data_IF_172351735793
#
_entry.id   IF_172351735793
#
_cell.length_a   1.000
_cell.length_b   1.000
_cell.length_c   1.000
_cell.angle_alpha   90.00
_cell.angle_beta   90.00
_cell.angle_gamma   90.00
#
_symmetry.space_group_name_H-M   'P 1'
#
loop_
_entity.id
_entity.type
_entity.pdbx_description
1 polymer ?
#
# COMPACT_ATOMS: atom_id res chain seq x y z
N UNK A 1 -28.92 1.98 -15.19
CA UNK A 1 -28.75 0.22 -15.62
C UNK A 1 -28.38 -0.95 -14.50
N UNK A 2 -28.99 -1.79 -14.75
CA UNK A 2 -27.83 -3.40 -13.74
C UNK A 2 -26.76 -2.90 -13.94
N UNK A 3 -25.64 -2.94 -14.99
CA UNK A 3 -24.24 -2.66 -14.81
C UNK A 3 -23.77 -1.87 -14.56
N UNK A 4 -24.26 -0.37 -14.17
CA UNK A 4 -23.84 0.57 -13.45
C UNK A 4 -24.43 0.43 -11.92
N UNK A 5 -25.31 -0.16 -11.66
CA UNK A 5 -25.46 -0.60 -9.97
C UNK A 5 -24.02 -1.71 -9.78
N UNK A 6 -23.91 -2.63 -10.60
CA UNK A 6 -22.82 -3.86 -9.90
C UNK A 6 -21.68 -2.90 -10.12
N UNK A 7 -21.21 -1.94 -11.14
CA UNK A 7 -19.98 -1.24 -10.78
C UNK A 7 -20.05 -0.30 -9.19
N UNK A 8 -20.95 0.46 -9.51
CA UNK A 8 -21.31 0.93 -7.64
C UNK A 8 -21.03 0.11 -6.74
N UNK A 9 -21.32 -1.23 -6.62
CA UNK A 9 -21.29 -1.61 -5.49
C UNK A 9 -19.98 -2.45 -5.60
N UNK A 10 -19.34 -2.79 -6.73
CA UNK A 10 -17.67 -3.21 -6.46
C UNK A 10 -16.99 -2.31 -5.79
N UNK A 11 -17.45 -0.98 -6.35
CA UNK A 11 -16.26 0.41 -6.13
C UNK A 11 -16.49 0.83 -4.89
N UNK A 12 -17.75 0.48 -4.19
CA UNK A 12 -18.01 0.94 -3.06
C UNK A 12 -17.29 -0.21 -2.00
N UNK A 13 -16.93 -1.09 -2.28
CA UNK A 13 -16.20 -2.65 -1.60
C UNK A 13 -14.83 -2.08 -1.29
N UNK A 14 -14.43 -1.53 -2.83
CA UNK A 14 -13.11 -1.21 -2.79
C UNK A 14 -12.52 0.14 -2.00
N UNK A 15 -13.51 0.95 -1.62
CA UNK A 15 -13.50 1.90 -0.90
C UNK A 15 -13.23 1.59 0.59
N UNK A 16 -14.08 0.31 1.26
CA UNK A 16 -14.12 0.02 1.97
C UNK A 16 -12.81 -0.86 2.52
N UNK A 17 -11.92 -1.61 1.61
CA UNK A 17 -10.96 -2.33 1.96
C UNK A 17 -9.95 -1.27 2.08
N UNK A 18 -10.05 -0.04 1.08
CA UNK A 18 -8.70 1.03 1.44
C UNK A 18 -8.91 1.76 2.48
N UNK A 19 -10.26 1.48 3.23
CA UNK A 19 -10.34 2.32 4.35
C UNK A 19 -9.92 1.46 5.71
N UNK A 20 -10.07 0.79 5.60
CA UNK A 20 -9.56 -0.56 6.43
C UNK A 20 -7.90 -0.60 6.66
N UNK A 21 -7.66 -0.42 5.46
CA UNK A 21 -6.28 -0.48 5.78
C UNK A 21 -5.38 0.58 5.78
N UNK A 22 -5.99 2.29 5.53
CA UNK A 22 -5.83 3.19 6.14
C UNK A 22 -5.60 2.95 7.92
N UNK A 23 -6.86 2.57 8.33
CA UNK A 23 -7.34 3.11 9.46
C UNK A 23 -6.40 2.23 10.63
N UNK A 24 -5.62 0.92 10.15
CA UNK A 24 -4.59 0.20 10.74
C UNK A 24 -3.23 0.97 9.95
N UNK A 25 -2.78 2.02 9.51
CA UNK A 25 -1.91 2.74 9.47
C UNK A 25 -1.42 2.63 8.20
N UNK A 26 -1.43 1.74 7.34
CA UNK A 26 -0.59 1.52 6.12
C UNK A 26 -1.52 2.47 4.74
N UNK A 27 -0.58 3.06 4.05
CA UNK A 27 -0.19 3.77 3.25
C UNK A 27 -0.62 3.19 1.55
N UNK A 28 -2.09 3.24 1.10
CA UNK A 28 -2.29 2.43 0.06
C UNK A 28 -1.62 3.18 -1.14
N UNK A 29 -0.30 3.47 -1.91
CA UNK A 29 0.28 4.11 -2.58
C UNK A 29 -0.45 4.23 -4.24
N UNK A 30 -0.38 2.83 -4.34
CA UNK A 30 -0.63 2.94 -6.14
C UNK A 30 -1.85 1.65 -6.02
N UNK A 31 -3.49 1.42 -6.20
CA UNK A 31 -4.02 0.66 -6.16
C UNK A 31 -4.20 -0.30 -7.38
N UNK A 32 -3.83 0.00 -8.57
CA UNK A 32 -3.56 -0.67 -10.14
C UNK A 32 -2.10 -1.71 -10.13
N UNK A 33 -1.59 -1.35 -9.48
CA UNK A 33 0.14 -2.08 -8.96
C UNK A 33 0.32 -2.59 -7.53
N UNK A 34 -0.95 -2.05 -6.65
CA UNK A 34 -1.46 -3.00 -5.56
C UNK A 34 -0.29 -2.63 -4.50
N UNK A 35 0.55 -1.59 -4.59
CA UNK A 35 0.99 -0.87 -3.68
C UNK A 35 0.86 -0.70 -2.46
N UNK A 36 1.37 -1.04 -1.70
CA UNK A 36 1.39 -0.22 0.36
C UNK A 36 2.21 0.11 0.79
N UNK A 37 2.54 0.93 1.02
CA UNK A 37 3.76 0.99 2.68
C UNK A 37 3.41 0.91 3.83
N UNK A 38 4.13 0.45 4.58
CA UNK A 38 3.62 0.56 5.78
C UNK A 38 4.98 1.58 6.58
N UNK A 39 4.69 2.09 7.28
CA UNK A 39 5.16 3.38 8.48
C UNK A 39 5.96 2.56 9.48
N UNK A 40 7.13 2.74 9.28
CA UNK A 40 8.33 2.27 10.27
C UNK A 40 9.47 3.27 10.46
N UNK A 41 10.23 2.49 11.61
CA UNK A 41 11.25 3.22 12.38
C UNK A 41 12.59 2.28 12.10
N UNK A 42 13.67 3.22 11.25
CA UNK A 42 14.66 2.40 11.23
C UNK A 42 15.87 2.75 12.05
N UNK A 43 16.88 2.53 12.86
CA UNK A 43 17.76 3.39 13.12
C UNK A 43 17.30 4.72 13.58
N UNK A 44 16.10 5.03 14.42
CA UNK A 44 15.87 6.21 15.01
C UNK A 44 15.60 7.07 13.65
N UNK A 45 15.53 6.75 12.44
CA UNK A 45 14.93 7.27 11.05
C UNK A 45 13.77 6.71 11.03
N UNK A 46 12.26 8.09 10.34
CA UNK A 46 11.00 7.60 9.63
C UNK A 46 11.60 6.63 8.22
N UNK A 47 10.82 5.51 8.05
CA UNK A 47 10.99 4.75 6.65
C UNK A 47 9.68 4.38 6.41
N UNK A 48 9.37 3.61 5.34
CA UNK A 48 8.34 2.99 4.61
C UNK A 48 8.81 2.14 4.35
N UNK A 49 8.49 0.63 4.99
CA UNK A 49 8.26 -0.39 4.36
C UNK A 49 7.44 -0.78 2.92
N UNK A 50 7.68 -1.61 2.23
CA UNK A 50 6.97 -1.58 1.13
C UNK A 50 6.55 -3.14 0.63
N UNK A 51 5.45 -3.23 0.14
CA UNK A 51 5.44 -4.41 -0.17
C UNK A 51 4.07 -4.22 -1.29
N UNK A 52 4.54 -4.85 -3.00
CA UNK A 52 3.61 -4.78 -3.98
C UNK A 52 3.02 -6.19 -3.72
N UNK A 53 1.47 -6.12 -5.00
CA UNK A 53 0.96 -7.42 -5.21
C UNK A 53 1.78 -8.28 -6.24
N UNK A 54 1.80 -9.32 -5.76
CA UNK A 54 2.66 -10.64 -6.44
C UNK A 54 4.16 -10.94 -5.45
N UNK A 55 4.44 -10.30 -4.56
CA UNK A 55 5.70 -10.49 -3.41
C UNK A 55 5.09 -11.30 -2.28
N UNK A 56 5.78 -12.48 -1.50
CA UNK A 56 5.11 -13.19 -1.17
C UNK A 56 5.57 -12.59 0.47
N UNK A 57 6.09 -11.36 1.10
CA UNK A 57 6.20 -10.52 1.99
C UNK A 57 6.81 -9.33 2.31
N UNK A 58 6.87 -8.43 2.90
CA UNK A 58 7.00 -7.22 2.73
C UNK A 58 8.88 -7.39 2.92
N UNK A 59 9.70 -7.37 2.04
CA UNK A 59 10.84 -7.21 1.65
C UNK A 59 11.50 -6.26 1.59
N UNK A 60 11.34 -4.99 1.50
CA UNK A 60 11.92 -3.99 1.14
C UNK A 60 11.66 -2.56 1.88
N UNK A 61 12.34 -1.58 1.95
CA UNK A 61 11.66 -0.47 2.53
C UNK A 61 12.66 0.75 1.81
N UNK A 62 12.14 1.59 1.71
CA UNK A 62 12.54 3.29 1.03
C UNK A 62 12.63 4.01 2.18
N UNK A 63 13.17 5.17 1.97
CA UNK A 63 13.35 6.85 2.44
C UNK A 63 11.99 7.03 2.16
N UNK A 64 11.67 8.41 2.82
CA UNK A 64 10.38 9.44 2.26
C UNK A 64 10.85 10.10 1.13
N UNK A 65 11.84 10.10 0.58
CA UNK A 65 12.11 11.18 -0.51
C UNK A 65 12.66 10.22 -1.41
N UNK A 66 13.39 9.11 -1.46
CA UNK A 66 13.36 8.12 -2.07
C UNK A 66 12.21 7.10 -3.04
N UNK A 67 11.00 7.19 -2.36
CA UNK A 67 9.97 6.89 -2.59
C UNK A 67 10.35 5.19 -3.24
N UNK A 68 9.31 4.45 -3.95
CA UNK A 68 9.44 3.20 -4.50
C UNK A 68 10.77 2.96 -4.72
N UNK A 69 10.94 3.63 -6.03
CA UNK A 69 11.92 3.55 -6.87
C UNK A 69 13.43 3.56 -6.42
N UNK A 70 13.47 3.87 -4.97
CA UNK A 70 14.82 3.98 -4.26
C UNK A 70 14.49 2.46 -3.05
N UNK A 71 13.43 1.39 -3.58
CA UNK A 71 13.81 0.47 -2.29
C UNK A 71 14.92 -0.27 -2.15
N UNK A 72 14.79 -0.73 -1.06
CA UNK A 72 16.38 -1.49 -0.59
C UNK A 72 15.45 -2.29 0.04
N UNK A 73 16.33 -4.04 -0.13
CA UNK A 73 15.91 -4.92 0.72
C UNK A 73 15.85 -5.45 1.96
N UNK A 74 15.06 -5.43 2.80
CA UNK A 74 15.10 -6.07 4.22
C UNK A 74 16.22 -6.99 4.86
N UNK A 75 17.24 -6.89 5.22
CA UNK A 75 18.01 -7.66 6.07
C UNK A 75 17.27 -9.06 6.23
#
# INVERSE_FOLDING_TARGET
DELQAAIDEEAAEIVRCVAELQELGLLVKDLDEGLVDFPALRGGEEVLLCWRLGEDEVGFWHSLEDGFAGRKPLP
#
